data_IF_052783247686
#
_entry.id   IF_052783247686
#
_cell.length_a   1.000
_cell.length_b   1.000
_cell.length_c   1.000
_cell.angle_alpha   90.00
_cell.angle_beta   90.00
_cell.angle_gamma   90.00
#
_symmetry.space_group_name_H-M   'P 1'
#
loop_
_entity.id
_entity.type
_entity.pdbx_description
1 polymer ?
#
# COMPACT_ATOMS: atom_id res chain seq x y z
N UNK A 1 -20.63 -4.52 -11.94
CA UNK A 1 -18.92 -5.11 -12.46
C UNK A 1 -18.30 -5.70 -10.99
N UNK A 2 -17.69 -7.04 -11.57
CA UNK A 2 -16.87 -7.39 -10.11
C UNK A 2 -15.26 -6.17 -10.18
N UNK A 3 -14.70 -5.86 -9.12
CA UNK A 3 -13.92 -5.13 -9.00
C UNK A 3 -12.64 -5.82 -7.66
N UNK A 4 -11.90 -4.67 -7.63
CA UNK A 4 -10.84 -4.80 -6.04
C UNK A 4 -11.75 -3.41 -5.55
N UNK A 5 -11.69 -3.98 -4.10
CA UNK A 5 -12.74 -3.30 -2.97
C UNK A 5 -11.61 -2.53 -1.72
N UNK A 6 -10.41 -3.49 -1.57
CA UNK A 6 -9.50 -2.79 -0.63
C UNK A 6 -8.37 -3.45 -0.74
N UNK A 7 -7.31 -2.77 -0.57
CA UNK A 7 -5.93 -3.46 -0.07
C UNK A 7 -5.92 -4.32 0.94
N UNK A 8 -5.88 -5.31 1.01
CA UNK A 8 -5.22 -6.38 2.48
C UNK A 8 -4.18 -6.45 3.03
N UNK A 9 -3.10 -6.44 2.41
CA UNK A 9 -1.67 -6.67 2.90
C UNK A 9 -0.52 -6.39 1.36
N UNK A 10 0.27 -6.10 2.55
CA UNK A 10 2.01 -5.69 1.38
C UNK A 10 3.08 -6.83 2.25
N UNK A 11 3.47 -7.63 1.05
CA UNK A 11 4.33 -8.78 1.86
C UNK A 11 6.06 -8.49 1.53
N UNK A 12 6.84 -8.28 2.14
CA UNK A 12 8.17 -8.11 2.43
C UNK A 12 8.89 -9.25 2.18
N UNK A 13 10.07 -8.96 1.54
CA UNK A 13 11.25 -9.86 2.12
C UNK A 13 12.58 -9.21 2.62
N UNK A 14 13.39 -9.80 3.26
CA UNK A 14 14.41 -9.26 3.92
C UNK A 14 15.46 -9.96 4.63
N UNK A 15 16.91 -9.26 4.29
CA UNK A 15 17.91 -10.25 4.91
C UNK A 15 17.66 -9.68 6.78
N UNK A 16 17.36 -8.39 6.87
CA UNK A 16 17.27 -7.72 8.23
C UNK A 16 16.15 -8.24 8.76
N UNK A 17 15.82 -8.99 8.78
CA UNK A 17 14.29 -9.70 9.47
C UNK A 17 13.98 -9.70 10.49
N UNK A 18 14.84 -9.71 11.82
CA UNK A 18 14.44 -9.69 13.33
C UNK A 18 14.38 -7.85 13.34
N UNK A 19 15.10 -7.47 12.40
CA UNK A 19 15.21 -6.08 12.91
C UNK A 19 13.94 -5.37 12.23
N UNK A 20 12.93 -5.97 11.11
CA UNK A 20 11.61 -5.48 10.53
C UNK A 20 10.78 -5.86 11.46
N UNK A 21 10.85 -7.02 11.88
CA UNK A 21 9.85 -7.79 13.03
C UNK A 21 9.88 -7.07 14.32
N UNK A 22 10.75 -6.55 14.83
CA UNK A 22 11.07 -5.36 16.04
C UNK A 22 10.15 -3.74 15.61
N UNK A 23 10.46 -3.52 14.36
CA UNK A 23 10.15 -2.23 13.64
C UNK A 23 8.63 -2.53 13.71
N UNK A 24 8.23 -3.35 13.05
CA UNK A 24 6.70 -3.32 13.17
C UNK A 24 5.83 -3.57 14.07
N UNK A 25 6.18 -4.44 15.11
CA UNK A 25 5.85 -4.49 16.24
C UNK A 25 5.78 -3.17 17.56
N UNK A 26 7.27 -2.74 17.93
CA UNK A 26 7.34 -1.89 19.09
C UNK A 26 7.83 -0.43 18.43
N UNK A 27 7.91 -0.09 17.22
CA UNK A 27 8.25 0.97 16.93
C UNK A 27 7.13 1.70 16.08
N UNK A 28 6.33 0.84 15.30
CA UNK A 28 5.51 1.04 14.20
C UNK A 28 3.86 1.42 14.39
N UNK A 29 3.68 -0.03 15.10
CA UNK A 29 2.82 -0.83 16.42
C UNK A 29 1.55 -1.22 15.57
N UNK A 30 2.11 -2.26 15.15
CA UNK A 30 1.23 -3.06 14.51
C UNK A 30 1.29 -4.11 15.42
N UNK A 31 -0.08 -5.16 15.45
CA UNK A 31 0.44 -6.57 16.79
C UNK A 31 0.91 -7.81 15.80
N UNK A 32 1.41 -8.21 15.86
CA UNK A 32 2.14 -10.04 15.96
C UNK A 32 0.61 -10.58 15.56
N UNK A 33 -0.02 -11.63 14.19
CA UNK A 33 -0.77 -12.16 14.98
C UNK A 33 -0.51 -13.25 14.69
N UNK A 34 0.69 -14.14 13.31
CA UNK A 34 1.72 -15.45 13.42
C UNK A 34 2.61 -15.21 13.35
N UNK A 35 3.54 -16.44 13.17
CA UNK A 35 4.81 -16.30 13.17
C UNK A 35 5.07 -17.99 12.69
N UNK A 36 5.82 -18.04 12.16
CA UNK A 36 6.52 -19.23 11.94
C UNK A 36 8.20 -19.16 10.97
N UNK A 37 8.97 -20.38 11.23
CA UNK A 37 10.44 -20.65 10.67
C UNK A 37 10.88 -19.50 9.51
N UNK A 38 11.02 -18.20 10.14
CA UNK A 38 11.27 -17.05 9.22
C UNK A 38 10.24 -16.61 8.41
N UNK A 39 8.95 -16.52 8.67
CA UNK A 39 7.97 -15.83 8.46
C UNK A 39 7.06 -14.76 9.69
N UNK A 40 6.74 -13.69 9.46
CA UNK A 40 6.29 -13.25 10.33
C UNK A 40 4.96 -12.28 9.50
N UNK A 41 3.47 -12.10 10.61
CA UNK A 41 2.66 -11.06 9.84
C UNK A 41 1.68 -10.65 10.86
N UNK A 42 1.53 -9.34 10.77
CA UNK A 42 1.28 -8.25 11.32
C UNK A 42 -0.25 -7.49 11.04
N UNK A 43 -0.39 -7.08 12.14
CA UNK A 43 -2.35 -6.61 12.14
C UNK A 43 -2.11 -5.04 12.50
N UNK A 44 -2.56 -4.47 12.14
CA UNK A 44 -3.34 -3.17 12.24
C UNK A 44 -4.27 -3.08 12.83
N UNK A 45 -4.87 -2.24 14.16
CA UNK A 45 -5.89 -2.66 15.52
C UNK A 45 -7.64 -2.33 14.92
N UNK A 46 -6.99 -1.61 14.13
CA UNK A 46 -9.12 -0.59 13.47
C UNK A 46 -9.04 -1.47 12.27
N UNK A 47 -8.15 -2.24 11.28
CA UNK A 47 -8.57 -3.28 10.28
C UNK A 47 -8.98 -4.48 10.65
N UNK A 48 -9.99 -5.02 9.78
CA UNK A 48 -10.62 -5.94 9.53
C UNK A 48 -9.78 -7.63 8.89
N UNK A 49 -8.91 -6.79 8.33
CA UNK A 49 -7.87 -7.69 7.44
C UNK A 49 -7.16 -8.70 8.72
N UNK A 50 -7.11 -9.86 8.18
CA UNK A 50 -6.17 -10.97 8.93
C UNK A 50 -5.07 -10.45 9.22
N UNK A 51 -4.14 -10.00 8.45
CA UNK A 51 -2.96 -8.76 8.24
C UNK A 51 -2.52 -7.97 7.27
N UNK A 52 -1.79 -7.17 7.58
CA UNK A 52 -1.50 -6.07 6.68
C UNK A 52 -0.25 -6.03 6.26
N UNK A 53 0.45 -6.08 6.85
CA UNK A 53 1.95 -6.57 6.48
C UNK A 53 2.20 -8.26 6.89
N UNK A 54 3.39 -9.02 5.67
CA UNK A 54 3.91 -9.65 5.66
C UNK A 54 5.41 -9.64 5.43
N UNK A 55 6.09 -10.43 6.73
CA UNK A 55 7.70 -10.33 6.54
C UNK A 55 7.95 -11.74 6.28
N UNK A 56 9.35 -11.98 5.30
CA UNK A 56 9.88 -12.96 4.78
C UNK A 56 11.15 -12.88 4.77
N UNK A 57 12.16 -13.74 5.77
CA UNK A 57 13.65 -13.76 5.97
C UNK A 57 14.18 -14.42 4.33
N UNK A 58 15.23 -13.27 3.64
CA UNK A 58 15.50 -14.02 2.91
C UNK A 58 16.81 -13.16 2.74
N UNK A 59 17.93 -13.67 1.55
CA UNK A 59 18.78 -13.11 1.22
C UNK A 59 19.15 -11.71 1.22
N UNK A 60 17.72 -11.62 0.22
CA UNK A 60 17.72 -9.70 -0.67
C UNK A 60 16.36 -9.19 -0.55
N UNK A 61 16.20 -7.45 -0.01
CA UNK A 61 15.39 -6.96 -0.35
C UNK A 61 14.77 -7.14 -1.69
N UNK A 62 12.76 -7.54 -1.02
CA UNK A 62 12.02 -7.12 -1.93
C UNK A 62 10.63 -6.73 -1.69
N UNK A 63 9.97 -6.50 -2.17
CA UNK A 63 8.13 -6.77 -2.47
C UNK A 63 7.94 -7.77 -3.14
N UNK A 64 7.43 -9.03 -2.31
CA UNK A 64 6.98 -10.11 -2.51
C UNK A 64 5.80 -10.20 -3.23
N UNK A 65 4.79 -9.22 -2.72
CA UNK A 65 3.26 -9.23 -3.13
C UNK A 65 2.64 -8.10 -2.15
N UNK A 66 1.79 -7.66 -3.46
CA UNK A 66 0.67 -6.49 -2.88
C UNK A 66 -0.79 -7.17 -3.21
N UNK A 67 -1.31 -7.68 -2.20
CA UNK A 67 -2.78 -8.28 -1.96
C UNK A 67 -3.69 -7.17 -1.94
N UNK A 68 -4.84 -7.69 -2.78
CA UNK A 68 -6.03 -6.73 -2.93
C UNK A 68 -7.24 -7.64 -2.61
N UNK A 69 -8.29 -6.89 -2.19
CA UNK A 69 -9.05 -7.47 -1.49
C UNK A 69 -10.20 -7.73 -3.15
N UNK A 70 -11.44 -8.69 -3.39
CA UNK A 70 -12.36 -8.58 -3.79
C UNK A 70 -13.62 -9.07 -2.68
N UNK A 71 -14.74 -9.09 -3.24
CA UNK A 71 -15.61 -9.03 -2.57
C UNK A 71 -16.35 -10.91 -1.74
N UNK A 72 -16.19 -11.25 -3.41
CA UNK A 72 -16.85 -12.87 -3.08
C UNK A 72 -15.79 -13.79 -4.19
N UNK A 73 -16.08 -15.00 -3.88
CA UNK A 73 -15.31 -15.77 -4.98
C UNK A 73 -15.47 -15.62 -6.33
N UNK A 74 -16.97 -15.60 -6.69
CA UNK A 74 -17.19 -15.18 -8.06
C UNK A 74 -16.20 -13.46 -8.64
N UNK A 75 -16.23 -13.00 -7.63
CA UNK A 75 -15.65 -11.80 -8.20
C UNK A 75 -13.90 -11.61 -8.40
N UNK A 76 -13.55 -13.09 -7.52
CA UNK A 76 -12.56 -13.26 -7.76
C UNK A 76 -11.84 -14.11 -9.06
N UNK A 77 -12.89 -14.95 -9.38
CA UNK A 77 -13.15 -15.64 -10.79
C UNK A 77 -13.25 -14.43 -11.91
N UNK A 78 -13.99 -13.80 -11.32
CA UNK A 78 -14.56 -12.74 -13.12
C UNK A 78 -12.95 -11.49 -12.74
N UNK A 79 -12.32 -11.20 -11.74
CA UNK A 79 -10.98 -10.84 -11.89
C UNK A 79 -9.98 -11.67 -12.72
N UNK A 80 -9.93 -12.70 -12.10
CA UNK A 80 -8.95 -13.66 -13.00
C UNK A 80 -9.13 -13.42 -14.57
N UNK A 81 -10.29 -13.81 -15.28
CA UNK A 81 -10.95 -13.94 -16.43
C UNK A 81 -10.29 -12.55 -16.65
N UNK A 82 -10.66 -11.07 -16.80
CA UNK A 82 -10.31 -10.29 -17.14
C UNK A 82 -8.58 -10.04 -16.97
N UNK A 83 -7.86 -10.46 -15.83
CA UNK A 83 -6.03 -10.76 -15.77
C UNK A 83 -5.55 -11.01 -16.71
N UNK A 84 -6.23 -12.95 -17.24
CA UNK A 84 -5.75 -14.13 -18.17
C UNK A 84 -6.04 -13.11 -19.44
N UNK A 85 -7.48 -12.60 -19.96
CA UNK A 85 -7.91 -11.80 -21.31
C UNK A 85 -6.66 -10.80 -21.60
N UNK A 86 -6.27 -9.71 -20.30
CA UNK A 86 -5.53 -8.62 -20.50
C UNK A 86 -3.58 -9.21 -21.16
N UNK A 87 -3.66 -10.14 -21.14
CA UNK A 87 -2.22 -11.10 -20.93
C UNK A 87 -1.38 -11.03 -20.36
N UNK A 88 -1.90 -10.82 -18.87
CA UNK A 88 -0.64 -10.74 -17.71
C UNK A 88 0.08 -12.31 -17.22
N UNK A 89 1.07 -11.95 -17.11
CA UNK A 89 1.86 -12.72 -17.09
C UNK A 89 2.03 -13.79 -15.41
N UNK A 90 2.50 -14.60 -15.46
CA UNK A 90 2.78 -15.35 -13.68
C UNK A 90 1.50 -15.70 -13.32
N UNK A 91 0.32 -15.74 -14.29
CA UNK A 91 -1.09 -16.23 -13.66
C UNK A 91 -1.45 -17.54 -12.98
N UNK A 92 -1.62 -17.59 -11.93
CA UNK A 92 -2.33 -18.89 -10.86
C UNK A 92 -3.95 -18.68 -10.75
N UNK A 93 -4.57 -20.37 -11.07
CA UNK A 93 -5.86 -20.40 -10.89
C UNK A 93 -5.79 -20.19 -9.72
N UNK A 94 -7.18 -19.21 -9.77
CA UNK A 94 -8.03 -19.27 -8.03
C UNK A 94 -7.98 -20.17 -7.18
N UNK A 95 -7.64 -20.65 -6.34
CA UNK A 95 -7.56 -21.73 -5.14
C UNK A 95 -7.37 -21.20 -3.62
N UNK A 96 -8.13 -22.13 -3.07
CA UNK A 96 -8.05 -21.77 -1.91
C UNK A 96 -5.98 -21.52 -0.95
N UNK A 97 -6.27 -20.33 -0.24
CA UNK A 97 -5.36 -20.11 0.24
C UNK A 97 -4.18 -20.52 1.17
N UNK A 98 -3.15 -20.99 1.25
CA UNK A 98 -2.50 -21.35 2.28
C UNK A 98 -1.68 -20.53 3.37
N UNK A 99 -1.61 -19.37 3.18
CA UNK A 99 -1.41 -18.35 3.96
C UNK A 99 -2.14 -18.56 5.47
N UNK A 100 -1.28 -17.61 6.52
CA UNK A 100 -2.44 -17.45 7.36
C UNK A 100 -3.47 -16.43 7.08
N UNK A 101 -5.15 -17.04 7.78
CA UNK A 101 -6.48 -16.39 6.82
C UNK A 101 -7.06 -16.75 6.73
N UNK A 102 -6.08 -18.20 5.30
CA UNK A 102 -6.63 -18.74 4.41
C UNK A 102 -7.45 -17.62 3.26
N UNK A 103 -8.56 -18.08 2.83
CA UNK A 103 -9.10 -17.23 2.25
C UNK A 103 -9.30 -18.26 0.34
N UNK A 104 -9.61 -17.43 -0.71
CA UNK A 104 -9.58 -17.65 -1.96
C UNK A 104 -9.25 -17.10 -2.79
N UNK A 105 -8.05 -16.94 -3.77
CA UNK A 105 -7.56 -16.34 -4.42
C UNK A 105 -6.85 -16.75 -5.48
N UNK A 106 -5.48 -15.91 -6.03
CA UNK A 106 -5.11 -16.09 -7.19
C UNK A 106 -3.83 -14.95 -7.08
N UNK A 107 -2.54 -15.09 -7.70
CA UNK A 107 -1.52 -13.95 -8.22
C UNK A 107 -1.02 -13.77 -9.80
N UNK A 108 -0.90 -12.83 -9.93
CA UNK A 108 -0.33 -12.73 -11.16
C UNK A 108 1.14 -11.62 -11.20
N UNK A 109 1.34 -11.22 -12.29
CA UNK A 109 1.92 -9.75 -12.48
C UNK A 109 1.81 -8.81 -13.27
N UNK A 110 1.58 -7.75 -12.44
CA UNK A 110 1.36 -6.58 -13.19
C UNK A 110 1.98 -6.26 -14.69
N UNK A 111 1.65 -5.38 -15.78
CA UNK A 111 2.54 -4.91 -16.76
C UNK A 111 4.03 -4.90 -16.49
N UNK A 112 4.28 -4.03 -15.47
CA UNK A 112 5.93 -3.86 -14.71
C UNK A 112 6.09 -4.87 -14.13
N UNK A 113 5.53 -5.75 -14.01
CA UNK A 113 6.38 -7.11 -13.20
C UNK A 113 5.84 -7.33 -11.90
N UNK A 114 5.27 -6.29 -10.90
CA UNK A 114 5.05 -6.43 -9.54
C UNK A 114 4.28 -7.38 -9.42
N UNK A 115 4.35 -8.62 -8.35
CA UNK A 115 3.54 -10.01 -7.92
C UNK A 115 2.21 -8.83 -7.53
N UNK A 116 1.17 -8.92 -7.81
CA UNK A 116 -0.40 -8.83 -6.97
C UNK A 116 -0.98 -10.74 -7.10
N UNK A 117 -1.88 -9.93 -5.97
CA UNK A 117 -2.65 -11.29 -5.09
C UNK A 117 -4.25 -10.83 -5.12
N UNK A 118 -5.17 -11.07 -5.37
CA UNK A 118 -6.55 -10.96 -5.06
C UNK A 118 -7.40 -12.18 -4.78
N UNK A 119 -7.77 -11.63 -3.59
CA UNK A 119 -8.59 -12.95 -2.61
C UNK A 119 -9.60 -12.20 -1.99
N UNK A 120 -10.94 -13.74 -1.73
CA UNK A 120 -12.16 -13.06 -0.98
C UNK A 120 -11.90 -14.14 -0.02
N UNK A 121 -12.84 -13.85 1.22
CA UNK A 121 -13.25 -15.39 2.23
C UNK A 121 -11.82 -15.49 3.15
N UNK A 122 -10.93 -14.35 2.89
CA UNK A 122 -9.98 -14.15 4.05
C UNK A 122 -10.11 -14.46 5.65
N UNK A 123 -9.86 -14.79 6.32
CA UNK A 123 -10.63 -14.88 8.01
C UNK A 123 -10.63 -13.33 8.01
N UNK A 124 -11.42 -12.53 8.54
CA UNK A 124 -11.40 -11.35 9.69
C UNK A 124 -11.24 -11.07 10.44
N UNK A 125 -9.91 -10.56 11.32
CA UNK A 125 -9.94 -10.73 12.45
C UNK A 125 -10.80 -9.48 12.93
N UNK A 126 -11.22 -9.31 14.19
CA UNK A 126 -11.68 -8.67 15.07
C UNK A 126 -11.47 -6.87 14.69
N UNK A 127 -11.61 -6.32 14.51
CA UNK A 127 -11.41 -5.05 14.67
C UNK A 127 -11.85 -4.12 16.14
N UNK A 128 -11.01 -3.76 16.34
CA UNK A 128 -10.34 -2.91 18.00
C UNK A 128 -10.31 -1.32 17.14
N UNK A 129 -12.11 -0.75 17.97
CA UNK A 129 -11.63 0.77 17.50
C UNK A 129 -9.97 1.25 18.21
N UNK A 130 -9.82 2.20 17.16
CA UNK A 130 -7.98 2.83 17.47
C UNK A 130 -8.66 3.98 18.15
N UNK A 131 -8.31 4.59 19.48
CA UNK A 131 -8.56 5.99 19.68
C UNK A 131 -6.99 6.96 19.37
N UNK A 132 -7.66 7.82 18.84
CA UNK A 132 -6.22 9.34 18.67
C UNK A 132 -5.13 9.13 19.79
N UNK A 133 -5.35 8.53 20.83
CA UNK A 133 -4.18 8.80 21.97
C UNK A 133 -3.34 7.20 21.94
N UNK A 134 -3.74 6.42 20.81
CA UNK A 134 -2.97 4.92 20.85
C UNK A 134 -2.04 4.99 20.14
N UNK A 135 -1.80 6.41 19.39
CA UNK A 135 -0.94 6.78 17.72
C UNK A 135 -0.61 5.65 17.46
N UNK A 136 -1.39 4.47 17.10
CA UNK A 136 -1.02 3.50 15.89
C UNK A 136 -1.95 3.30 14.96
N UNK A 137 -1.18 2.42 13.60
CA UNK A 137 -2.29 2.44 12.33
C UNK A 137 -3.31 1.75 12.65
N UNK A 138 -4.29 2.35 12.40
CA UNK A 138 -5.69 1.68 12.38
C UNK A 138 -5.99 0.79 10.86
N UNK A 139 -5.32 0.89 9.62
CA UNK A 139 -4.76 -0.26 8.64
C UNK A 139 -4.28 0.58 7.64
N UNK A 140 -3.79 0.29 6.31
CA UNK A 140 -3.72 0.17 5.07
C UNK A 140 -4.57 1.58 4.43
N UNK A 141 -3.87 2.92 4.36
CA UNK A 141 -4.54 3.52 3.68
C UNK A 141 -4.48 3.81 2.14
N UNK A 142 -3.20 3.83 1.74
CA UNK A 142 -2.59 3.51 -0.08
C UNK A 142 -1.32 2.59 -0.15
N UNK A 143 -1.10 2.45 -1.32
CA UNK A 143 0.24 2.15 -2.07
C UNK A 143 0.46 2.95 -3.01
N UNK A 144 1.40 3.35 -3.35
CA UNK A 144 2.04 4.18 -4.42
C UNK A 144 3.43 3.42 -5.12
N UNK A 145 2.91 3.46 -6.62
CA UNK A 145 3.92 2.51 -7.74
C UNK A 145 4.51 3.39 -8.10
N UNK A 146 5.64 3.13 -8.85
CA UNK A 146 6.38 4.12 -9.59
C UNK A 146 6.05 2.90 -11.46
N UNK A 147 5.95 3.48 -12.34
CA UNK A 147 6.25 2.90 -13.25
C UNK A 147 6.80 3.41 -14.67
N UNK A 148 7.74 3.34 -15.57
CA UNK A 148 8.05 3.31 -16.87
C UNK A 148 6.96 3.84 -17.75
N UNK A 149 5.56 3.42 -17.70
CA UNK A 149 4.82 3.96 -18.55
C UNK A 149 3.38 4.16 -17.08
N UNK A 150 3.66 5.20 -16.76
CA UNK A 150 2.38 4.96 -15.46
C UNK A 150 0.86 5.36 -16.15
N UNK A 151 1.32 5.95 -16.95
CA UNK A 151 -0.23 6.67 -17.79
C UNK A 151 -0.76 5.21 -18.46
N UNK A 152 0.01 4.26 -19.22
CA UNK A 152 -0.78 3.04 -19.39
C UNK A 152 -1.04 1.76 -18.11
N UNK A 153 0.26 1.76 -17.37
CA UNK A 153 -0.21 1.28 -16.33
C UNK A 153 -1.56 1.76 -15.30
N UNK A 154 -2.00 2.94 -15.22
CA UNK A 154 -3.02 3.90 -14.12
C UNK A 154 -4.30 3.05 -15.50
N UNK A 155 -4.52 3.43 -16.50
CA UNK A 155 -5.07 2.55 -17.26
C UNK A 155 -5.79 0.82 -17.37
N UNK A 156 -4.33 0.49 -17.28
CA UNK A 156 -4.96 -0.93 -16.90
C UNK A 156 -5.31 -1.54 -15.53
N UNK A 157 -5.05 -0.77 -14.79
CA UNK A 157 -6.04 -0.67 -13.23
C UNK A 157 -7.02 -0.78 -13.55
N UNK A 158 -7.37 0.47 -14.23
CA UNK A 158 -8.85 0.93 -14.30
C UNK A 158 -9.71 -0.41 -15.06
N UNK A 159 -9.10 -0.87 -16.37
CA UNK A 159 -9.59 -1.45 -17.55
C UNK A 159 -9.80 -2.65 -16.79
N UNK A 160 -8.74 -3.41 -15.97
CA UNK A 160 -9.03 -5.07 -15.79
C UNK A 160 -9.41 -4.98 -14.21
N UNK A 161 -8.78 -4.34 -13.07
CA UNK A 161 -8.97 -4.44 -11.86
C UNK A 161 -10.07 -3.87 -10.96
N UNK A 162 -11.03 -2.61 -12.50
CA UNK A 162 -11.91 -2.30 -11.76
C UNK A 162 -12.00 -0.79 -10.92
N UNK A 163 -10.76 -0.46 -10.90
CA UNK A 163 -10.38 0.91 -10.38
C UNK A 163 -11.14 2.24 -10.79
N UNK A 164 -10.94 3.28 -9.66
CA UNK A 164 -11.72 4.37 -11.02
C UNK A 164 -10.57 5.51 -10.67
N UNK A 165 -10.27 6.55 -11.74
CA UNK A 165 -9.80 7.59 -11.55
C UNK A 165 -9.88 8.72 -10.41
N UNK A 166 -9.42 8.79 -9.65
CA UNK A 166 -9.81 9.98 -8.81
C UNK A 166 -9.44 11.36 -8.86
N UNK A 167 -8.19 12.02 -9.00
CA UNK A 167 -7.06 12.58 -9.70
C UNK A 167 -6.28 12.91 -10.60
N UNK A 168 -5.73 13.68 -10.83
CA UNK A 168 -3.85 13.68 -11.53
C UNK A 168 -3.33 15.06 -11.04
N UNK A 169 -2.25 14.95 -10.93
CA UNK A 169 -1.16 15.67 -11.01
C UNK A 169 -0.47 16.13 -11.88
N UNK A 170 -0.60 17.29 -12.74
CA UNK A 170 -0.65 17.49 -14.07
C UNK A 170 -0.67 16.06 -15.07
N UNK A 171 0.64 15.56 -15.82
CA UNK A 171 0.22 14.12 -16.08
C UNK A 171 1.54 13.59 -15.55
N UNK A 172 1.80 13.74 -14.55
CA UNK A 172 2.95 12.96 -13.50
C UNK A 172 2.13 12.27 -12.78
N UNK A 173 1.13 12.39 -12.39
CA UNK A 173 1.01 11.66 -10.75
C UNK A 173 -0.99 11.19 -10.67
N UNK A 174 -1.03 10.21 -11.01
CA UNK A 174 -2.56 9.27 -10.88
C UNK A 174 -2.90 8.82 -9.59
N UNK A 175 -4.27 9.29 -9.11
CA UNK A 175 -4.58 8.42 -7.77
C UNK A 175 -5.88 7.78 -8.10
N UNK A 176 -5.61 6.84 -7.79
CA UNK A 176 -6.90 5.84 -8.14
C UNK A 176 -7.70 5.40 -7.13
N UNK A 177 -9.01 4.71 -6.71
CA UNK A 177 -10.10 4.60 -5.91
C UNK A 177 -10.19 3.06 -6.10
N UNK A 178 -10.74 2.34 -5.32
CA UNK A 178 -11.53 1.22 -5.30
C UNK A 178 -12.19 1.28 -4.32
N UNK A 179 -13.01 2.04 -3.68
CA UNK A 179 -14.19 2.52 -2.51
C UNK A 179 -14.43 3.89 -2.62
N UNK A 180 -14.75 4.08 -1.32
CA UNK A 180 -15.05 5.69 -1.59
C UNK A 180 -13.55 6.72 -1.09
N UNK A 181 -12.36 6.06 -0.74
CA UNK A 181 -11.39 6.52 -0.69
C UNK A 181 -11.26 7.94 -0.93
N UNK A 182 -10.12 8.88 -1.67
CA UNK A 182 -9.90 9.37 -2.32
C UNK A 182 -9.20 8.65 -3.81
N UNK A 183 -8.32 7.95 -2.80
CA UNK A 183 -7.34 7.22 -3.17
C UNK A 183 -6.80 5.76 -2.29
N UNK A 184 -6.26 4.34 -3.10
CA UNK A 184 -6.03 3.21 -2.38
C UNK A 184 -4.97 3.32 -3.47
N UNK A 185 -4.61 3.86 -4.08
CA UNK A 185 -3.60 3.59 -5.48
C UNK A 185 -3.25 4.76 -5.76
N UNK A 186 -1.57 5.19 -6.00
CA UNK A 186 -1.20 6.83 -6.93
C UNK A 186 0.11 5.57 -7.48
N UNK A 187 0.14 6.33 -9.28
CA UNK A 187 1.21 5.78 -9.66
C UNK A 187 1.73 7.00 -10.58
N UNK A 188 3.37 6.90 -10.46
CA UNK A 188 3.73 7.97 -10.85
C UNK A 188 5.23 7.27 -11.69
N UNK A 189 5.89 8.45 -12.96
CA UNK A 189 7.25 7.54 -12.92
C UNK A 189 8.06 7.56 -12.61
N UNK A 190 8.66 6.36 -12.85
CA UNK A 190 10.02 6.02 -12.69
C UNK A 190 10.41 4.53 -12.64
N UNK A 191 11.62 3.89 -12.48
CA UNK A 191 11.50 2.53 -12.37
C UNK A 191 10.39 1.43 -11.51
N UNK A 192 10.17 0.89 -12.17
CA UNK A 192 9.00 0.23 -12.09
C UNK A 192 9.11 -1.07 -10.16
N UNK A 193 8.22 -0.24 -9.32
CA UNK A 193 8.85 -0.87 -7.84
C UNK A 193 7.30 0.00 -7.14
N UNK A 194 7.45 -0.51 -5.59
CA UNK A 194 6.95 -0.25 -4.81
C UNK A 194 7.72 1.05 -4.45
N UNK A 195 7.02 2.22 -4.13
CA UNK A 195 7.20 3.51 -3.92
C UNK A 195 7.48 3.34 -2.06
N UNK A 196 5.77 3.51 -1.69
CA UNK A 196 5.62 3.03 -0.33
C UNK A 196 4.54 2.37 0.01
N UNK A 197 4.48 2.48 1.33
CA UNK A 197 3.04 2.07 1.89
C UNK A 197 2.64 2.90 3.07
N UNK A 198 1.15 3.57 2.93
CA UNK A 198 0.79 4.24 3.75
C UNK A 198 -0.10 3.42 4.65
N UNK A 199 -0.28 4.20 6.10
CA UNK A 199 -0.79 3.23 7.07
C UNK A 199 -1.90 4.71 7.78
N UNK A 200 -3.13 4.57 7.62
CA UNK A 200 -3.95 5.44 8.37
C UNK A 200 -3.85 5.63 9.29
N UNK A 201 -3.85 6.63 10.27
CA UNK A 201 -3.84 6.84 12.13
C UNK A 201 -5.31 7.60 12.13
N UNK A 202 -5.52 7.73 13.95
CA UNK A 202 -6.65 8.19 14.04
C UNK A 202 -6.38 9.66 13.99
N UNK A 203 -6.88 10.34 12.98
CA UNK A 203 -6.62 11.91 13.02
C UNK A 203 -4.87 12.69 12.96
N UNK A 204 -4.80 13.85 12.99
CA UNK A 204 -3.52 14.51 13.34
C UNK A 204 -3.32 14.05 14.54
N UNK A 205 -3.85 13.76 15.37
CA UNK A 205 -3.41 13.82 17.10
C UNK A 205 -2.78 12.39 17.40
N UNK A 206 -3.30 11.36 16.37
CA UNK A 206 -2.94 10.01 16.34
C UNK A 206 -1.58 9.98 15.66
N UNK A 207 -1.46 10.74 14.73
CA UNK A 207 -0.57 10.77 13.42
C UNK A 207 0.86 11.30 14.25
N UNK A 208 0.69 12.45 14.98
CA UNK A 208 1.38 13.13 15.70
C UNK A 208 2.43 12.54 16.88
N UNK A 209 1.44 11.27 18.11
CA UNK A 209 1.62 10.74 18.83
C UNK A 209 2.62 9.34 18.15
N UNK A 210 2.28 8.96 16.90
CA UNK A 210 3.01 7.77 16.60
C UNK A 210 4.38 8.66 16.20
N UNK A 211 4.24 9.58 15.10
CA UNK A 211 5.81 10.42 15.21
C UNK A 211 6.23 10.48 16.48
N UNK A 212 6.00 10.96 17.44
CA UNK A 212 6.58 11.14 18.80
C UNK A 212 6.91 9.68 19.23
N UNK A 213 6.24 8.65 19.01
CA UNK A 213 6.93 6.97 19.45
C UNK A 213 8.06 6.74 18.21
N UNK A 214 7.94 7.22 17.15
CA UNK A 214 8.85 6.80 16.14
C UNK A 214 10.50 7.57 16.72
N UNK A 215 10.64 9.07 16.96
CA UNK A 215 11.77 10.10 17.46
C UNK A 215 12.08 9.37 18.79
N UNK A 216 11.01 8.68 19.78
CA UNK A 216 11.64 8.24 21.49
C UNK A 216 12.67 7.06 20.70
N UNK A 217 12.63 6.54 19.23
CA UNK A 217 12.56 5.03 19.00
C UNK A 217 13.92 5.38 18.09
N UNK A 218 15.00 6.19 17.74
CA UNK A 218 15.29 6.96 16.71
C UNK A 218 15.45 6.78 15.58
N UNK A 219 14.02 6.77 14.84
CA UNK A 219 13.51 7.07 13.66
C UNK A 219 13.15 8.21 13.30
N UNK A 220 13.76 8.64 12.25
CA UNK A 220 13.96 10.23 11.81
C UNK A 220 13.08 10.36 10.78
N UNK A 221 12.31 11.68 10.91
CA UNK A 221 10.97 12.26 9.92
C UNK A 221 12.36 11.97 8.46
N UNK A 222 11.41 11.48 7.91
CA UNK A 222 11.94 11.98 5.73
C UNK A 222 12.02 12.78 5.09
N UNK A 223 10.48 12.86 5.37
CA UNK A 223 9.54 14.32 5.11
C UNK A 223 8.21 13.98 5.97
N UNK A 224 7.92 15.53 6.39
CA UNK A 224 6.57 15.99 6.84
C UNK A 224 7.42 16.40 8.54
N UNK A 225 6.14 16.52 8.85
CA UNK A 225 4.89 16.49 8.81
C UNK A 225 4.05 17.37 7.83
N UNK A 226 3.68 17.06 6.99
CA UNK A 226 2.78 17.95 5.74
C UNK A 226 1.16 17.48 5.90
N UNK A 227 0.59 18.30 4.34
CA UNK A 227 -0.34 17.97 4.28
C UNK A 227 -0.20 17.83 3.01
N UNK A 228 -0.74 16.90 2.22
CA UNK A 228 -1.10 17.08 0.41
C UNK A 228 -2.10 18.00 0.11
N UNK A 229 -2.24 18.12 -1.48
CA UNK A 229 -3.61 18.95 -1.85
C UNK A 229 -4.39 18.01 -2.28
N UNK A 230 -3.32 17.06 -2.91
CA UNK A 230 -4.30 15.89 -3.94
C UNK A 230 -5.07 14.79 -2.91
N UNK A 231 -5.88 14.62 -2.57
CA UNK A 231 -6.44 13.73 -1.49
C UNK A 231 -6.69 14.51 -0.25
N UNK A 232 -6.11 15.21 0.61
CA UNK A 232 -6.16 16.60 1.07
C UNK A 232 -5.51 15.95 2.90
N UNK A 233 -5.20 14.62 2.40
CA UNK A 233 -4.30 13.89 3.89
C UNK A 233 -3.30 14.42 4.22
N UNK A 234 -2.82 14.63 5.74
CA UNK A 234 -2.04 14.50 6.21
C UNK A 234 -1.25 13.40 5.72
N UNK A 235 0.21 14.06 6.49
CA UNK A 235 1.65 13.03 6.29
C UNK A 235 2.79 13.34 6.83
N UNK A 236 3.73 12.10 6.86
CA UNK A 236 4.87 12.03 7.20
C UNK A 236 5.35 10.07 7.10
N UNK A 237 6.67 10.40 6.25
CA UNK A 237 7.47 9.88 5.97
C UNK A 237 8.68 9.09 6.59
N UNK A 238 8.87 7.47 6.89
CA UNK A 238 10.20 6.99 7.47
C UNK A 238 10.26 6.12 6.48
N UNK A 239 11.93 5.71 6.89
CA UNK A 239 12.36 4.38 6.47
C UNK A 239 12.39 3.10 7.46
N UNK A 240 11.76 1.74 7.07
CA UNK A 240 12.34 0.93 7.49
C UNK A 240 13.78 0.40 7.82
N UNK A 241 13.75 -0.59 8.69
CA UNK A 241 15.67 -1.24 8.61
C UNK A 241 16.19 -1.63 7.49
N UNK A 242 15.23 -2.11 6.49
CA UNK A 242 15.85 -2.29 5.12
C UNK A 242 15.53 -1.63 4.11
N UNK A 243 15.10 -0.38 4.70
CA UNK A 243 15.06 0.37 3.98
C UNK A 243 13.44 0.91 2.55
N UNK A 244 12.54 0.33 3.15
CA UNK A 244 11.31 0.44 2.59
C UNK A 244 10.93 1.93 3.37
N UNK A 245 10.74 2.24 2.32
CA UNK A 245 9.50 3.84 2.59
C UNK A 245 8.16 3.27 3.07
N UNK A 246 7.56 3.86 4.38
CA UNK A 246 6.36 4.03 4.93
C UNK A 246 5.75 5.54 5.28
N UNK A 247 4.21 5.55 5.51
CA UNK A 247 3.78 6.67 5.63
C UNK A 247 3.01 6.77 6.24
N UNK A 248 2.84 7.54 8.06
CA UNK A 248 1.59 7.96 8.73
C UNK A 248 0.60 8.63 7.84
N UNK A 249 -0.09 8.59 7.88
CA UNK A 249 -1.21 9.02 7.11
C UNK A 249 -2.68 9.63 8.16
N UNK A 250 -3.34 10.66 7.63
CA UNK A 250 -4.77 10.79 8.71
C UNK A 250 -5.44 11.40 7.36
N UNK A 251 -6.77 11.78 7.85
CA UNK A 251 -7.72 12.45 7.16
C UNK A 251 -7.77 12.62 5.78
N UNK A 252 -7.61 11.44 5.10
CA UNK A 252 -7.79 11.37 3.29
C UNK A 252 -9.02 11.24 3.32
N UNK A 253 -9.21 12.04 2.43
CA UNK A 253 -10.69 12.53 1.76
C UNK A 253 -11.72 11.94 1.30
N UNK A 254 -12.76 11.81 1.64
CA UNK A 254 -13.88 10.65 1.25
C UNK A 254 -14.76 11.40 0.05
N UNK A 255 -14.55 10.87 -0.97
CA UNK A 255 -15.22 10.92 -2.08
C UNK A 255 -16.47 10.39 -2.38
N UNK A 256 -17.56 11.08 -2.80
CA UNK A 256 -19.03 10.96 -3.13
C UNK A 256 -19.17 10.21 -4.09
N UNK A 257 -19.14 8.97 -4.66
CA UNK A 257 -18.85 8.38 -5.99
C UNK A 257 -20.57 8.86 -6.92
N UNK A 258 -21.38 9.49 -6.73
CA UNK A 258 -22.65 10.12 -7.14
C UNK A 258 -22.01 11.38 -7.93
N UNK A 259 -20.88 12.66 -7.51
CA UNK A 259 -20.75 13.33 -7.88
C UNK A 259 -19.45 13.68 -8.01
N UNK A 260 -18.35 12.55 -8.02
CA UNK A 260 -16.92 13.09 -7.93
C UNK A 260 -16.57 12.92 -9.53
N UNK A 261 -16.07 13.98 -9.69
CA UNK A 261 -15.33 14.19 -11.24
C UNK A 261 -13.65 14.80 -11.22
N UNK A 262 -13.04 13.55 -11.79
CA UNK A 262 -11.92 13.46 -11.68
C UNK A 262 -10.96 15.81 -11.62
N UNK A 263 -9.95 15.69 -10.90
CA UNK A 263 -9.29 17.18 -11.31
C UNK A 263 -8.04 16.39 -11.86
N UNK A 264 -7.34 17.69 -12.35
CA UNK A 264 -5.89 17.77 -12.99
C UNK A 264 -5.29 18.62 -11.60
N UNK A 265 -4.70 18.64 -11.10
CA UNK A 265 -3.81 19.72 -10.08
C UNK A 265 -2.42 20.31 -10.93
N UNK A 266 -2.80 21.88 -11.10
CA UNK A 266 -1.26 22.13 -11.87
C UNK A 266 -0.40 21.99 -10.56
N UNK A 267 1.00 21.47 -11.27
CA UNK A 267 2.20 21.38 -10.14
C UNK A 267 2.21 22.76 -9.80
N UNK A 268 2.39 22.70 -8.41
CA UNK A 268 2.64 24.03 -7.13
C UNK A 268 3.64 23.85 -6.13
N UNK A 269 4.39 24.85 -5.93
CA UNK A 269 4.94 24.41 -4.29
C UNK A 269 4.52 23.45 -3.28
N UNK A 270 3.09 24.15 -2.98
CA UNK A 270 1.93 24.18 -2.14
C UNK A 270 1.45 23.11 -2.36
N UNK A 271 1.41 22.17 -3.64
CA UNK A 271 0.60 20.93 -3.95
C UNK A 271 1.27 19.70 -3.50
N UNK A 272 2.48 19.87 -3.36
CA UNK A 272 3.30 18.38 -2.25
C UNK A 272 2.97 18.80 -0.62
N UNK A 273 2.76 19.98 -0.61
CA UNK A 273 2.79 20.09 0.69
C UNK A 273 2.18 21.43 1.10
N UNK A 274 0.73 21.31 1.49
CA UNK A 274 0.59 22.88 1.51
C UNK A 274 0.75 23.42 2.83
N UNK A 275 1.44 22.82 3.70
CA UNK A 275 1.79 23.23 5.21
C UNK A 275 2.90 24.07 4.77
N UNK A 276 4.04 23.06 4.73
CA UNK A 276 5.72 23.35 4.19
C UNK A 276 6.04 23.81 5.94
N UNK A 277 5.70 22.99 6.54
CA UNK A 277 6.33 23.11 7.94
C UNK A 277 7.26 22.64 8.39
N UNK A 278 7.03 20.79 7.72
CA UNK A 278 7.97 19.90 7.85
C UNK A 278 9.21 19.63 7.76
N UNK A 279 10.03 18.61 7.76
CA UNK A 279 11.54 18.70 7.47
C UNK A 279 11.66 17.86 6.05
N UNK A 280 13.01 17.62 5.39
CA UNK A 280 12.87 17.22 4.17
C UNK A 280 11.77 17.44 3.07
N UNK A 281 11.72 16.90 2.12
CA UNK A 281 11.05 16.76 1.09
C UNK A 281 11.08 15.57 0.17
N UNK A 282 10.35 15.49 -1.09
CA UNK A 282 10.42 14.97 -1.57
C UNK A 282 12.01 14.23 -2.46
N UNK A 283 13.01 14.76 -2.34
CA UNK A 283 14.65 14.13 -2.29
C UNK A 283 15.47 13.56 -1.60
N UNK A 284 13.89 13.57 -0.25
CA UNK A 284 14.94 12.74 0.85
C UNK A 284 13.87 11.69 1.33
N UNK A 285 13.12 11.30 0.07
CA UNK A 285 12.95 9.81 0.28
C UNK A 285 13.87 8.32 -0.31
N UNK A 286 13.77 7.48 -0.04
CA UNK A 286 14.36 6.75 -0.69
C UNK A 286 14.05 6.47 -2.15
N UNK A 287 15.52 6.50 -3.03
CA UNK A 287 15.46 6.53 -4.13
C UNK A 287 14.44 5.02 -4.43
N UNK A 288 13.74 5.13 -5.42
CA UNK A 288 13.35 3.73 -5.59
C UNK A 288 14.50 3.10 -6.86
N UNK A 289 15.55 2.36 -6.46
CA UNK A 289 15.93 1.16 -7.33
C UNK A 289 15.18 0.50 -8.29
N UNK A 290 15.39 0.35 -9.77
CA UNK A 290 14.91 -0.85 -10.55
C UNK A 290 15.47 -1.89 -9.86
N UNK A 291 14.55 -2.70 -9.36
CA UNK A 291 14.81 -4.45 -9.03
C UNK A 291 14.85 -4.97 -10.22
N UNK A 292 15.27 -4.93 -11.14
CA UNK A 292 15.08 -6.13 -12.52
C UNK A 292 15.07 -8.08 -12.04
N UNK A 293 15.60 -7.76 -11.17
CA UNK A 293 15.57 -9.18 -10.28
C UNK A 293 14.60 -9.64 -9.58
N UNK A 294 13.37 -8.95 -9.06
CA UNK A 294 12.37 -8.71 -7.77
C UNK A 294 11.25 -9.13 -8.39
N UNK A 295 10.79 -8.41 -9.51
CA UNK A 295 9.92 -8.44 -10.13
C UNK A 295 9.75 -9.47 -11.55
N UNK A 296 10.99 -10.28 -11.66
CA UNK A 296 10.66 -11.37 -12.87
C UNK A 296 9.89 -12.59 -12.18
N UNK A 297 8.88 -13.54 -13.41
CA UNK A 297 8.75 -14.38 -12.93
C UNK A 297 10.02 -15.76 -12.36
N UNK A 298 10.24 -16.07 -11.14
CA UNK A 298 11.69 -17.28 -11.14
C UNK A 298 11.01 -18.44 -12.23
N UNK A 299 12.06 -18.25 -13.72
CA UNK A 299 12.16 -19.60 -14.38
C UNK A 299 10.56 -19.25 -15.44
N UNK A 300 10.73 -18.14 -16.17
CA UNK A 300 10.15 -18.73 -17.78
C UNK A 300 11.47 -18.98 -18.38
#
# INVERSE_FOLDING_TARGET
MSRVTEIRYVGYATPDFESEVDFYTHKWGLDPVASDDGMAYFKARGAPEHHVVRLRKADRKRVDVIALAADSQSDVDALHARVVEAGAKGVTQPAPLTSPGGGYGFRFFSPDGLTFEISSDVASGTAVPVARWDGVPVKISHIVLHSPDHKALTQWFIDVLGFRLSDWIGDFMSFLRCNSAHHRLAILPGPPCLNHVAYDMEGVDGMMRGIHRLRQNDIDIRWGPGRHTAGNNTFSYFVTPSGFAVEYTSELEVVDEAVWEPKVHAPSPLLMDQWSIGVGGPQTMPHPEPDAGLFQPAGV
#
